data_IF_119546099011
#
_entry.id   IF_119546099011
#
_cell.length_a   1.000
_cell.length_b   1.000
_cell.length_c   1.000
_cell.angle_alpha   90.00
_cell.angle_beta   90.00
_cell.angle_gamma   90.00
#
_symmetry.space_group_name_H-M   'P 1'
#
loop_
_entity.id
_entity.type
_entity.pdbx_description
1 polymer ?
#
# COMPACT_ATOMS: atom_id res chain seq x y z
N UNK A 1 32.76 0.21 29.87
CA UNK A 1 32.36 0.66 28.93
C UNK A 1 31.82 -0.89 28.51
N UNK A 2 30.57 -1.28 27.80
CA UNK A 2 30.35 -2.06 27.20
C UNK A 2 29.53 -1.85 25.97
N UNK A 3 29.95 -1.80 24.49
CA UNK A 3 29.26 -1.35 23.11
C UNK A 3 28.87 -2.93 22.30
N UNK A 4 27.82 -3.51 22.87
CA UNK A 4 27.29 -4.34 22.01
C UNK A 4 25.46 -4.63 22.96
N UNK A 5 24.53 -5.23 22.01
CA UNK A 5 23.21 -4.95 21.93
C UNK A 5 22.57 -3.83 21.31
N UNK A 6 22.86 -3.40 20.27
CA UNK A 6 21.92 -2.92 19.13
C UNK A 6 22.30 -3.46 17.92
N UNK A 7 22.01 -5.03 18.11
CA UNK A 7 22.05 -5.91 17.04
C UNK A 7 20.11 -5.77 16.51
N UNK A 8 20.01 -4.62 16.07
CA UNK A 8 18.55 -4.01 15.06
C UNK A 8 17.87 -5.48 14.26
N UNK A 9 17.74 -6.62 15.09
CA UNK A 9 16.89 -7.99 14.79
C UNK A 9 16.52 -8.01 12.44
N UNK A 10 17.19 -8.34 12.23
CA UNK A 10 17.80 -8.92 10.23
C UNK A 10 16.23 -9.47 10.32
N UNK A 11 14.98 -8.79 10.18
CA UNK A 11 14.38 -9.74 9.77
C UNK A 11 14.49 -10.32 8.21
N UNK A 12 14.95 -11.37 8.34
CA UNK A 12 14.84 -12.15 7.27
C UNK A 12 13.83 -12.69 6.56
N UNK A 13 12.95 -11.50 5.71
CA UNK A 13 11.56 -12.25 5.36
C UNK A 13 12.27 -12.88 3.75
N UNK A 14 11.34 -14.28 4.03
CA UNK A 14 11.90 -14.69 2.55
C UNK A 14 11.26 -14.33 1.13
N UNK A 15 11.55 -14.57 0.31
CA UNK A 15 11.12 -14.17 -0.77
C UNK A 15 9.78 -14.57 -1.07
N UNK A 16 9.72 -15.70 -1.12
CA UNK A 16 8.65 -16.84 -1.28
C UNK A 16 7.96 -16.25 0.16
N UNK A 17 7.59 -15.92 0.92
CA UNK A 17 6.46 -15.40 1.47
C UNK A 17 6.23 -14.04 1.13
N UNK A 18 7.27 -13.61 1.07
CA UNK A 18 6.72 -11.48 0.31
C UNK A 18 5.90 -12.01 -0.83
N UNK A 19 6.42 -12.90 -1.78
CA UNK A 19 5.54 -13.55 -2.96
C UNK A 19 3.82 -13.67 -2.55
N UNK A 20 4.00 -14.67 -1.12
CA UNK A 20 2.30 -15.16 -0.95
C UNK A 20 1.82 -14.39 -0.57
N UNK A 21 2.35 -12.86 0.57
CA UNK A 21 1.63 -11.54 1.03
C UNK A 21 1.43 -10.89 -0.02
N UNK A 22 1.77 -11.12 -1.06
CA UNK A 22 1.82 -9.86 -2.24
C UNK A 22 0.33 -10.59 -3.09
N UNK A 23 -0.02 -12.19 -3.33
CA UNK A 23 -1.25 -12.38 -3.53
C UNK A 23 -2.61 -12.81 -2.81
N UNK A 24 -2.20 -12.00 -1.46
CA UNK A 24 -2.94 -11.79 -0.58
C UNK A 24 -3.82 -10.24 -0.41
N UNK A 25 -3.32 -9.63 -1.36
CA UNK A 25 -3.84 -8.31 -0.82
C UNK A 25 -5.17 -8.54 -1.56
N UNK A 26 -6.15 -8.09 -0.77
CA UNK A 26 -7.55 -7.97 -0.70
C UNK A 26 -7.94 -7.08 -2.39
N UNK A 27 -8.68 -7.50 -3.39
CA UNK A 27 -9.43 -6.68 -4.70
C UNK A 27 -9.99 -5.53 -3.84
N UNK A 28 -9.82 -4.23 -4.58
CA UNK A 28 -10.45 -2.94 -4.26
C UNK A 28 -11.00 -2.48 -5.86
N UNK A 29 -12.33 -2.65 -5.26
CA UNK A 29 -13.51 -2.76 -6.70
C UNK A 29 -13.69 -1.14 -6.75
N UNK A 30 -14.12 -0.31 -5.36
CA UNK A 30 -15.05 0.73 -5.62
C UNK A 30 -16.01 0.70 -5.44
N UNK A 31 -16.84 -0.03 -5.21
CA UNK A 31 -18.44 -0.50 -4.35
C UNK A 31 -18.52 -0.68 -3.23
N UNK A 32 -17.43 -0.36 -2.51
CA UNK A 32 -17.89 -0.07 -0.54
C UNK A 32 -17.55 -1.69 -0.31
N UNK A 33 -17.15 -2.34 -1.33
CA UNK A 33 -16.50 -3.83 -0.79
C UNK A 33 -15.71 -4.13 0.03
N UNK A 34 -14.39 -3.44 -0.45
CA UNK A 34 -13.19 -3.20 0.12
C UNK A 34 -12.62 -1.70 0.68
N UNK A 35 -12.35 -1.27 1.66
CA UNK A 35 -12.22 0.20 1.99
C UNK A 35 -10.75 0.19 1.25
N UNK A 36 -11.11 1.80 0.21
CA UNK A 36 -9.08 2.44 -0.37
C UNK A 36 -8.44 2.17 0.63
N UNK A 37 -8.68 2.98 1.80
CA UNK A 37 -7.64 3.12 2.92
C UNK A 37 -6.65 1.69 3.08
N UNK A 38 -7.16 0.55 3.43
CA UNK A 38 -6.65 -0.42 3.66
C UNK A 38 -6.09 -1.22 2.43
N UNK A 39 -6.23 -1.23 1.27
CA UNK A 39 -5.73 -1.17 0.03
C UNK A 39 -4.29 -0.38 -0.02
N UNK A 40 -4.63 0.93 -0.28
CA UNK A 40 -3.53 1.55 -0.37
C UNK A 40 -2.75 1.03 0.67
N UNK A 41 -2.94 1.20 1.97
CA UNK A 41 -1.70 0.54 3.03
C UNK A 41 -1.23 -1.00 2.87
N UNK A 42 -1.79 -1.96 2.20
CA UNK A 42 -1.33 -3.59 2.08
C UNK A 42 -0.30 -2.77 0.82
N UNK A 43 -0.52 -2.46 -0.17
CA UNK A 43 0.47 -1.98 -1.15
C UNK A 43 1.38 -1.18 -1.20
N UNK A 44 1.34 -0.26 0.10
CA UNK A 44 2.27 0.62 0.38
C UNK A 44 3.50 0.08 1.48
N UNK A 45 3.08 -1.01 1.62
CA UNK A 45 3.78 -1.83 2.94
C UNK A 45 4.28 -2.74 1.87
N UNK A 46 4.19 -3.53 1.43
CA UNK A 46 4.53 -4.48 0.57
C UNK A 46 5.26 -4.22 -0.80
N UNK A 47 5.17 -3.32 -1.50
CA UNK A 47 5.96 -2.92 -2.64
C UNK A 47 6.82 -2.48 -2.46
N UNK A 48 7.46 -1.45 -1.32
CA UNK A 48 8.84 -1.48 -1.11
C UNK A 48 9.71 -2.87 -0.74
N UNK A 49 8.92 -3.80 -0.44
CA UNK A 49 10.06 -4.75 -0.24
C UNK A 49 10.79 -5.43 -1.14
N UNK A 50 10.19 -5.51 -2.62
CA UNK A 50 10.42 -5.72 -3.56
C UNK A 50 11.83 -4.91 -4.06
N UNK A 51 11.99 -3.94 -3.26
CA UNK A 51 13.27 -2.82 -3.94
C UNK A 51 14.63 -3.58 -3.96
N UNK A 52 14.72 -4.04 -3.91
CA UNK A 52 16.39 -5.32 -3.42
C UNK A 52 16.22 -5.94 -5.37
N UNK A 53 15.30 -6.01 -5.53
CA UNK A 53 14.89 -7.06 -7.04
C UNK A 53 13.95 -6.17 -8.16
N UNK A 54 14.38 -5.04 -8.51
CA UNK A 54 13.25 -4.24 -9.89
C UNK A 54 12.89 -5.41 -10.57
N UNK A 55 13.27 -6.18 -11.35
CA UNK A 55 12.27 -7.03 -12.27
C UNK A 55 11.32 -7.60 -11.62
N UNK A 56 11.39 -8.08 -10.37
CA UNK A 56 10.04 -8.73 -9.49
C UNK A 56 9.16 -7.99 -8.98
N UNK A 57 10.00 -6.69 -8.49
CA UNK A 57 9.03 -5.43 -8.26
C UNK A 57 8.30 -5.32 -9.45
N UNK A 58 8.50 -5.23 -10.61
CA UNK A 58 7.51 -4.78 -11.42
C UNK A 58 6.97 -5.81 -11.83
N UNK A 59 6.96 -7.27 -11.83
CA UNK A 59 6.42 -8.07 -11.58
C UNK A 59 4.77 -8.22 -10.86
N UNK A 60 5.27 -7.86 -9.57
CA UNK A 60 4.08 -7.43 -8.66
C UNK A 60 3.50 -6.79 -8.62
N UNK A 61 4.07 -5.64 -8.61
CA UNK A 61 3.37 -4.66 -9.32
C UNK A 61 2.19 -5.08 -10.68
N UNK A 62 2.36 -4.79 -11.94
CA UNK A 62 1.55 -5.58 -13.52
C UNK A 62 1.28 -6.40 -13.35
N UNK A 63 1.19 -8.05 -12.58
CA UNK A 63 0.61 -9.52 -12.17
C UNK A 63 -0.04 -9.04 -11.04
N UNK A 64 0.08 -8.68 -9.92
CA UNK A 64 -0.52 -8.48 -8.48
C UNK A 64 -1.38 -7.90 -8.43
N UNK A 65 -0.74 -6.36 -8.40
CA UNK A 65 -1.42 -5.03 -7.57
C UNK A 65 -2.03 -4.43 -8.84
N UNK A 66 -2.33 -4.46 -9.94
CA UNK A 66 -2.81 -3.98 -11.50
C UNK A 66 -3.95 -5.05 -11.40
N UNK A 67 -3.89 -5.94 -11.42
CA UNK A 67 -4.71 -6.78 -11.22
C UNK A 67 -6.11 -7.37 -9.72
N UNK A 68 -5.49 -6.65 -9.00
CA UNK A 68 -6.27 -6.82 -7.89
C UNK A 68 -7.47 -5.19 -7.73
N UNK A 69 -7.13 -4.31 -9.04
CA UNK A 69 -8.26 -3.48 -8.98
C UNK A 69 -9.21 -3.92 -9.42
N UNK A 70 -10.51 -3.79 -9.42
CA UNK A 70 -11.31 -4.10 -10.18
C UNK A 70 -12.50 -3.27 -10.26
N UNK A 71 -13.54 -3.93 -11.23
CA UNK A 71 -14.88 -2.98 -11.02
C UNK A 71 -14.90 -1.40 -11.54
N UNK A 72 -15.56 -0.49 -10.51
CA UNK A 72 -15.60 0.91 -11.09
C UNK A 72 -14.36 1.44 -11.31
N UNK A 73 -13.34 1.13 -10.00
CA UNK A 73 -12.33 1.32 -9.49
C UNK A 73 -11.26 0.93 -10.95
N UNK A 74 -11.12 -0.05 -11.65
CA UNK A 74 -10.42 -0.28 -13.15
C UNK A 74 -11.08 0.34 -13.85
N UNK A 75 -11.80 0.90 -14.07
CA UNK A 75 -11.73 2.25 -15.62
C UNK A 75 -11.06 3.18 -15.03
N UNK A 76 -11.12 3.26 -13.74
CA UNK A 76 -10.18 5.04 -13.67
C UNK A 76 -8.34 4.66 -13.16
N UNK A 77 -8.27 3.25 -13.13
CA UNK A 77 -6.70 3.42 -13.76
C UNK A 77 -6.37 2.85 -15.16
N UNK A 78 -7.38 2.39 -15.94
CA UNK A 78 -7.47 2.15 -17.37
C UNK A 78 -7.04 3.47 -18.17
N UNK A 79 -7.75 4.60 -17.46
CA UNK A 79 -7.55 6.24 -18.15
C UNK A 79 -6.25 6.51 -18.23
N UNK A 80 -5.23 5.84 -17.56
CA UNK A 80 -3.85 6.49 -16.48
C UNK A 80 -2.93 5.49 -18.01
N UNK A 81 -3.32 4.51 -18.60
CA UNK A 81 -2.17 3.54 -19.51
C UNK A 81 -1.46 3.14 -18.44
N UNK A 82 0.21 2.88 -18.88
CA UNK A 82 1.25 2.58 -18.33
C UNK A 82 1.66 3.76 -17.57
N UNK A 83 1.75 3.42 -15.90
CA UNK A 83 1.89 4.31 -15.33
C UNK A 83 2.49 4.03 -13.70
N UNK A 84 3.09 4.66 -12.82
CA UNK A 84 4.13 4.63 -11.68
C UNK A 84 2.56 3.88 -9.98
N UNK A 85 3.15 3.42 -9.47
CA UNK A 85 2.04 3.24 -8.02
C UNK A 85 1.62 4.37 -7.54
N UNK A 86 2.12 5.29 -7.49
CA UNK A 86 2.32 6.82 -7.17
C UNK A 86 0.69 7.26 -7.55
N UNK A 87 1.22 7.77 -9.23
CA UNK A 87 0.05 8.08 -9.96
C UNK A 87 -1.29 6.93 -10.15
N UNK A 88 -1.46 6.02 -10.00
CA UNK A 88 -2.50 4.82 -9.46
C UNK A 88 -3.11 5.16 -8.31
N UNK A 89 -2.70 5.40 -7.48
CA UNK A 89 -2.36 6.00 -5.95
C UNK A 89 -3.57 7.14 -5.89
N UNK A 90 -3.12 8.66 -6.46
CA UNK A 90 -3.57 9.74 -6.80
C UNK A 90 -4.74 9.69 -7.28
N UNK A 91 -4.91 8.81 -8.19
CA UNK A 91 -5.90 8.89 -9.40
C UNK A 91 -7.32 8.03 -8.17
N UNK A 92 -6.88 6.73 -7.54
CA UNK A 92 -7.86 6.22 -6.93
C UNK A 92 -8.65 7.42 -5.65
N UNK A 93 -7.53 8.00 -4.87
CA UNK A 93 -7.86 8.67 -4.04
C UNK A 93 -8.87 9.79 -4.35
N UNK A 94 -8.00 10.61 -5.81
CA UNK A 94 -9.70 11.66 -6.35
C UNK A 94 -10.55 11.21 -6.70
N UNK A 95 -10.75 9.93 -7.31
CA UNK A 95 -11.96 9.31 -7.81
C UNK A 95 -12.60 8.87 -6.33
N UNK A 96 -12.19 8.23 -4.95
CA UNK A 96 -13.23 7.16 -4.28
C UNK A 96 -12.66 8.04 -3.23
N UNK A 97 -11.99 8.98 -2.92
CA UNK A 97 -11.97 9.38 -0.95
C UNK A 97 -11.10 8.15 -0.58
N UNK A 98 -10.34 8.84 0.34
CA UNK A 98 -9.99 8.08 1.56
C UNK A 98 -10.59 9.06 2.82
N UNK A 99 -11.59 7.77 3.34
CA UNK A 99 -12.20 7.59 4.25
C UNK A 99 -11.09 7.43 5.37
N UNK A 100 -10.34 8.30 5.74
CA UNK A 100 -9.64 8.50 6.78
C UNK A 100 -10.35 8.09 8.06
N UNK A 101 -9.90 6.77 8.98
CA UNK A 101 -10.93 6.14 10.25
C UNK A 101 -10.74 7.17 11.02
N UNK A 102 -12.48 7.75 11.53
CA UNK A 102 -12.24 8.61 12.54
C UNK A 102 -10.67 8.76 13.42
N UNK A 103 -10.68 7.42 13.93
CA UNK A 103 -9.41 7.55 14.99
C UNK A 103 -7.80 8.38 14.37
N UNK A 104 -7.62 8.65 13.06
CA UNK A 104 -6.76 9.21 12.72
C UNK A 104 -6.74 10.14 12.79
N UNK A 105 -7.46 10.92 12.39
CA UNK A 105 -8.00 12.38 12.63
C UNK A 105 -8.57 12.85 14.10
N UNK A 106 -8.81 11.83 15.08
CA UNK A 106 -8.55 11.97 16.36
C UNK A 106 -7.40 12.10 17.35
N UNK A 107 -6.18 11.04 16.59
CA UNK A 107 -4.73 11.40 16.81
C UNK A 107 -4.31 12.92 16.50
N UNK A 108 -4.53 13.52 15.36
CA UNK A 108 -4.05 14.49 14.69
C UNK A 108 -4.56 15.76 15.89
N UNK A 109 -6.18 15.95 15.95
CA UNK A 109 -6.40 17.12 16.72
C UNK A 109 -6.15 16.62 18.13
N UNK A 110 -5.48 15.60 18.55
CA UNK A 110 -5.18 15.33 20.16
C UNK A 110 -3.53 15.93 20.24
N UNK A 111 -3.08 15.73 18.70
CA UNK A 111 -1.50 16.23 18.83
C UNK A 111 -1.23 17.77 19.03
N UNK A 112 -2.03 18.33 18.21
CA UNK A 112 -2.14 19.78 17.62
C UNK A 112 -2.49 20.28 18.85
N UNK A 113 -3.19 19.70 20.09
CA UNK A 113 -3.70 20.37 21.26
C UNK A 113 -2.39 20.29 22.26
N UNK A 114 -1.78 19.68 22.12
CA UNK A 114 -0.09 19.72 23.11
C UNK A 114 0.63 20.37 22.80
N UNK A 115 0.88 20.77 21.86
CA UNK A 115 1.72 21.86 21.16
C UNK A 115 1.62 23.09 21.10
N UNK A 116 1.00 24.01 22.38
CA UNK A 116 0.21 25.01 22.29
C UNK A 116 0.32 25.19 23.89
#
# INVERSE_FOLDING_TARGET
>A
MNPNENSATQINISLNDLMKDAQRIHEYRGDNSYSLGSFLREVDTLLPLFNINPGLKAYIYERTIINKIQGPALDVVRTLGHTSWEDVKVALIAAFGVKESYHQLYQEAFSLKNTN
#
